data_IF_745719272920
#
_entry.id   IF_745719272920
#
_cell.length_a   1.000
_cell.length_b   1.000
_cell.length_c   1.000
_cell.angle_alpha   90.00
_cell.angle_beta   90.00
_cell.angle_gamma   90.00
#
_symmetry.space_group_name_H-M   'P 1'
#
loop_
_entity.id
_entity.type
_entity.pdbx_description
1 polymer ?
#
# COMPACT_ATOMS: atom_id res chain seq x y z
N UNK A 1 -16.79 -5.14 0.06
CA UNK A 1 -16.33 -4.42 1.22
C UNK A 1 -17.77 -4.68 2.29
N UNK A 2 -17.85 -4.52 3.06
CA UNK A 2 -18.99 -4.86 4.68
C UNK A 2 -20.08 -2.96 4.04
N UNK A 3 -20.91 -3.51 3.55
CA UNK A 3 -21.83 -2.13 3.16
C UNK A 3 -21.71 -1.39 4.55
N UNK A 4 -22.15 -1.57 5.81
CA UNK A 4 -22.35 -0.99 7.26
C UNK A 4 -20.93 -0.97 7.27
N UNK A 5 -19.89 -1.80 8.06
CA UNK A 5 -18.62 -0.71 8.26
C UNK A 5 -17.73 -0.30 7.26
N UNK A 6 -17.84 -1.26 6.17
CA UNK A 6 -16.31 -1.12 5.37
C UNK A 6 -16.60 1.07 4.68
N UNK A 7 -17.30 1.56 4.88
CA UNK A 7 -17.12 3.11 4.37
C UNK A 7 -15.98 4.15 5.28
N UNK A 8 -15.97 3.59 6.43
CA UNK A 8 -14.71 4.39 7.72
C UNK A 8 -13.61 3.63 7.40
N UNK A 9 -13.29 2.73 6.59
CA UNK A 9 -12.41 1.41 6.88
C UNK A 9 -10.93 2.03 5.45
N UNK A 10 -10.07 2.73 5.79
CA UNK A 10 -8.59 2.76 4.54
C UNK A 10 -8.23 1.84 3.75
N UNK A 11 -8.32 0.48 4.32
CA UNK A 11 -7.18 -0.71 4.11
C UNK A 11 -7.29 -1.58 5.40
N UNK A 12 -7.30 -3.14 5.32
CA UNK A 12 -6.86 -4.01 5.92
C UNK A 12 -5.51 -4.88 5.95
N UNK A 13 -5.36 -4.87 7.14
CA UNK A 13 -3.65 -5.18 7.11
C UNK A 13 -3.89 -6.90 7.73
N UNK A 14 -3.71 -8.07 7.04
CA UNK A 14 -3.16 -9.16 7.63
C UNK A 14 -1.46 -9.24 8.07
N UNK A 15 -1.28 -10.18 8.99
CA UNK A 15 -0.14 -10.58 10.08
C UNK A 15 0.81 -11.25 8.38
N UNK A 16 1.83 -10.65 8.24
CA UNK A 16 3.19 -11.60 8.04
C UNK A 16 3.09 -12.62 7.82
N UNK A 17 3.15 -13.74 7.36
CA UNK A 17 2.88 -15.57 8.19
C UNK A 17 4.38 -15.98 7.07
N UNK A 18 5.44 -16.24 7.45
CA UNK A 18 6.04 -17.04 6.74
C UNK A 18 6.33 -18.47 6.79
N UNK A 19 6.87 -19.10 5.65
CA UNK A 19 6.96 -21.12 6.04
C UNK A 19 8.67 -21.10 6.04
N UNK A 20 8.67 -22.51 6.59
CA UNK A 20 9.83 -22.93 6.95
C UNK A 20 10.50 -22.56 8.02
N UNK A 21 10.29 -22.14 9.10
CA UNK A 21 10.71 -21.29 9.92
C UNK A 21 11.59 -22.41 11.02
N UNK A 22 12.88 -22.37 11.44
CA UNK A 22 13.28 -23.55 12.49
C UNK A 22 12.69 -23.16 13.14
N UNK A 23 13.12 -24.64 13.77
CA UNK A 23 11.73 -24.54 15.51
C UNK A 23 12.57 -23.81 16.60
N UNK A 24 13.69 -23.56 16.79
CA UNK A 24 14.20 -22.32 17.47
C UNK A 24 14.52 -20.76 16.82
N UNK A 25 13.13 -20.29 16.68
CA UNK A 25 13.23 -19.04 15.99
C UNK A 25 13.87 -18.23 16.63
N UNK A 26 15.34 -17.83 16.65
CA UNK A 26 16.24 -17.41 17.35
C UNK A 26 16.11 -15.82 16.58
N UNK A 27 15.74 -15.50 15.54
CA UNK A 27 15.54 -14.15 15.04
C UNK A 27 13.83 -13.74 14.85
N UNK A 28 13.24 -14.40 15.53
CA UNK A 28 11.88 -13.81 15.40
C UNK A 28 11.16 -13.88 14.08
N UNK A 29 11.62 -14.57 13.55
CA UNK A 29 11.01 -14.57 12.03
C UNK A 29 9.72 -15.36 11.96
N UNK A 30 9.04 -15.74 12.91
CA UNK A 30 7.25 -15.94 12.67
C UNK A 30 6.40 -14.66 13.02
N UNK A 31 7.23 -13.59 13.69
CA UNK A 31 6.67 -12.32 13.59
C UNK A 31 5.16 -12.73 15.01
N UNK A 32 5.51 -13.43 15.59
CA UNK A 32 4.45 -13.77 16.93
C UNK A 32 3.98 -12.23 17.59
N UNK A 33 5.02 -11.62 17.75
CA UNK A 33 4.33 -10.35 19.18
C UNK A 33 3.49 -9.44 18.28
N UNK A 34 4.01 -8.97 16.32
CA UNK A 34 3.60 -8.12 15.79
C UNK A 34 1.75 -8.69 15.34
N UNK A 35 1.67 -10.63 15.32
CA UNK A 35 0.68 -11.18 15.21
C UNK A 35 -0.05 -11.28 16.10
N UNK A 36 0.41 -11.66 17.56
CA UNK A 36 -0.60 -12.06 18.40
C UNK A 36 -1.07 -10.89 19.30
N UNK A 37 -0.57 -10.38 19.41
CA UNK A 37 -0.31 -9.16 20.16
C UNK A 37 -0.86 -7.79 20.07
N UNK A 38 0.39 -6.86 19.37
CA UNK A 38 0.15 -5.59 18.72
C UNK A 38 -1.05 -5.01 17.95
N UNK A 39 -1.16 -6.08 16.68
CA UNK A 39 -2.06 -5.86 15.64
C UNK A 39 -3.67 -6.34 15.95
N UNK A 40 -3.98 -6.76 16.93
CA UNK A 40 -5.18 -7.16 17.63
C UNK A 40 -5.24 -6.30 18.48
N UNK A 41 -4.29 -5.66 19.37
CA UNK A 41 -4.35 -4.69 20.55
C UNK A 41 -4.79 -3.35 19.62
N UNK A 42 -3.77 -3.10 18.47
CA UNK A 42 -4.35 -1.69 17.99
C UNK A 42 -5.60 -1.95 17.22
N UNK A 43 -5.83 -2.92 16.97
CA UNK A 43 -7.54 -2.78 16.12
C UNK A 43 -8.47 -1.85 16.79
N UNK A 44 -8.45 -2.22 18.24
CA UNK A 44 -9.01 -1.59 19.30
C UNK A 44 -8.58 -0.19 19.41
N UNK A 45 -7.91 0.25 18.73
CA UNK A 45 -7.40 1.54 18.54
C UNK A 45 -6.91 2.43 17.01
N UNK A 46 -8.20 2.06 16.36
CA UNK A 46 -7.94 2.95 14.91
C UNK A 46 -7.54 1.84 14.02
N UNK A 47 -6.45 0.80 14.26
CA UNK A 47 -5.91 -0.28 13.49
C UNK A 47 -4.39 -0.55 13.56
N UNK A 48 -3.95 -1.30 12.90
CA UNK A 48 -2.55 -1.41 12.94
C UNK A 48 -1.89 -0.80 11.63
N UNK A 49 -0.65 -0.65 11.70
CA UNK A 49 0.07 0.62 11.10
C UNK A 49 0.32 -0.69 9.55
N UNK A 50 0.66 -0.04 8.00
CA UNK A 50 0.62 -0.84 7.10
C UNK A 50 2.29 -0.92 7.46
N UNK A 51 2.51 -2.16 6.72
CA UNK A 51 3.85 -2.62 6.90
C UNK A 51 4.44 -3.53 5.73
N UNK A 52 3.93 -2.89 4.77
CA UNK A 52 4.41 -3.24 3.46
C UNK A 52 3.80 -4.43 2.34
N UNK A 53 3.24 -5.96 3.03
CA UNK A 53 2.70 -7.08 2.20
C UNK A 53 1.25 -7.36 2.95
N UNK A 54 0.93 -8.40 2.41
CA UNK A 54 -0.58 -9.06 2.76
C UNK A 54 -2.02 -7.74 3.26
N UNK A 55 -1.84 -6.48 2.67
CA UNK A 55 -2.72 -5.47 2.90
C UNK A 55 -3.62 -5.57 1.57
N UNK A 56 -5.37 -5.13 1.47
CA UNK A 56 -5.49 -4.63 0.72
C UNK A 56 -6.34 -3.46 1.12
N UNK A 57 -5.94 -2.28 -0.04
CA UNK A 57 -6.22 -0.82 0.28
C UNK A 57 -7.38 -0.92 -0.52
N UNK A 58 -8.64 0.28 0.03
CA UNK A 58 -9.36 1.05 -1.15
C UNK A 58 -8.66 2.06 -2.05
N UNK A 59 -8.87 2.02 -3.16
CA UNK A 59 -8.10 3.00 -3.98
C UNK A 59 -8.13 4.53 -3.84
N UNK A 60 -9.38 5.01 -3.14
CA UNK A 60 -9.70 5.84 -3.52
C UNK A 60 -8.95 6.78 -1.86
N UNK A 61 -8.63 5.76 -1.05
CA UNK A 61 -7.81 6.34 0.58
C UNK A 61 -6.82 6.35 -0.45
N UNK A 62 -5.99 5.30 -0.99
CA UNK A 62 -4.70 5.87 -1.34
C UNK A 62 -4.22 6.91 -2.10
N UNK A 63 -4.97 7.56 -2.88
CA UNK A 63 -5.30 8.62 -3.83
C UNK A 63 -5.52 9.25 -2.94
N UNK A 64 -5.47 9.73 -1.83
CA UNK A 64 -5.97 10.99 -0.65
C UNK A 64 -6.91 11.58 -0.87
N UNK A 65 -8.31 10.69 -1.15
CA UNK A 65 -9.08 11.47 -0.82
C UNK A 65 -9.93 10.79 0.82
N UNK A 66 -9.97 12.78 1.28
CA UNK A 66 -10.60 12.26 2.55
C UNK A 66 -12.29 12.33 2.85
N UNK A 67 -12.39 11.43 3.65
CA UNK A 67 -13.43 10.69 4.17
C UNK A 67 -14.56 11.56 4.96
N UNK A 68 -15.81 11.72 5.07
CA UNK A 68 -16.39 12.31 5.78
C UNK A 68 -17.29 11.04 6.51
N UNK A 69 -17.82 11.15 7.72
CA UNK A 69 -18.52 10.12 8.38
C UNK A 69 -20.00 10.12 7.87
N UNK A 70 -20.34 9.09 7.05
CA UNK A 70 -21.54 9.37 6.38
C UNK A 70 -21.09 8.96 4.51
N UNK A 71 -19.74 9.34 4.34
CA UNK A 71 -20.02 9.16 2.55
C UNK A 71 -20.30 7.43 2.43
N UNK A 72 -21.06 7.81 1.28
CA UNK A 72 -21.46 6.60 0.70
C UNK A 72 -20.84 6.16 -0.59
N UNK A 73 -20.16 5.17 -0.81
CA UNK A 73 -19.30 5.11 -1.90
C UNK A 73 -20.21 4.58 -3.27
N UNK A 74 -20.64 5.43 -4.39
CA UNK A 74 -20.94 5.05 -5.26
C UNK A 74 -20.35 4.19 -6.39
N UNK A 75 -20.97 3.01 -6.42
CA UNK A 75 -20.27 1.69 -7.10
C UNK A 75 -20.21 2.18 -8.53
N UNK A 76 -21.09 3.31 -8.92
CA UNK A 76 -21.17 3.70 -10.40
C UNK A 76 -20.83 4.76 -11.04
N UNK A 77 -19.72 5.48 -9.47
CA UNK A 77 -18.98 6.63 -10.32
C UNK A 77 -17.99 6.26 -11.74
N UNK A 78 -18.88 6.84 -12.94
CA UNK A 78 -17.85 6.65 -14.04
C UNK A 78 -16.77 7.38 -13.86
N UNK A 79 -15.39 6.58 -13.27
CA UNK A 79 -13.77 7.58 -13.56
C UNK A 79 -13.90 8.19 -14.90
N UNK A 80 -13.92 9.60 -15.09
CA UNK A 80 -13.82 10.20 -16.40
C UNK A 80 -12.04 9.55 -16.27
N UNK A 81 -11.74 9.00 -16.92
CA UNK A 81 -10.36 8.79 -17.61
C UNK A 81 -10.09 10.29 -18.21
N UNK A 82 -9.36 11.09 -17.92
CA UNK A 82 -8.50 12.01 -18.68
C UNK A 82 -8.03 11.18 -19.57
N UNK A 83 -8.51 11.21 -20.83
CA UNK A 83 -7.75 10.69 -21.84
C UNK A 83 -6.61 11.73 -22.18
N UNK A 84 -5.36 11.54 -21.70
CA UNK A 84 -4.63 12.24 -22.68
C UNK A 84 -4.40 11.39 -24.13
N UNK A 85 -3.85 11.95 -24.95
CA UNK A 85 -3.13 11.70 -26.24
C UNK A 85 -2.05 10.55 -25.88
N UNK A 86 -2.37 9.36 -26.65
CA UNK A 86 -1.03 8.11 -25.99
C UNK A 86 0.30 8.90 -25.97
N UNK A 87 0.77 9.77 -27.27
CA UNK A 87 1.94 10.45 -27.17
C UNK A 87 2.06 11.25 -26.02
N UNK A 88 1.14 11.65 -25.33
CA UNK A 88 1.54 13.02 -23.69
C UNK A 88 1.90 11.66 -22.68
N UNK A 89 0.52 10.63 -22.53
CA UNK A 89 1.06 10.03 -21.77
C UNK A 89 2.86 9.05 -22.19
N UNK A 90 2.54 8.49 -22.92
CA UNK A 90 4.18 8.02 -23.28
C UNK A 90 5.36 9.18 -23.10
N UNK A 91 5.36 10.15 -23.45
CA UNK A 91 6.49 11.26 -22.84
C UNK A 91 6.21 11.51 -21.37
N UNK A 92 5.38 11.66 -20.56
CA UNK A 92 5.39 11.96 -19.21
C UNK A 92 5.89 10.76 -18.81
N UNK A 93 5.75 9.06 -19.21
CA UNK A 93 5.97 7.88 -18.58
C UNK A 93 7.52 8.10 -18.85
N UNK A 94 8.11 8.16 -19.65
CA UNK A 94 9.36 8.07 -20.16
C UNK A 94 10.31 9.18 -19.22
N UNK A 95 9.89 9.98 -18.98
CA UNK A 95 10.30 11.23 -17.85
C UNK A 95 10.83 10.59 -16.52
N UNK A 96 9.48 10.06 -15.99
CA UNK A 96 9.26 9.09 -14.74
C UNK A 96 10.48 8.35 -14.49
N UNK A 97 10.65 7.19 -15.50
CA UNK A 97 10.96 6.11 -16.11
C UNK A 97 12.79 6.31 -16.12
N UNK A 98 12.77 7.11 -16.13
CA UNK A 98 14.35 7.38 -17.03
C UNK A 98 15.41 6.80 -15.89
N UNK A 99 15.22 6.96 -14.77
CA UNK A 99 15.75 6.97 -13.43
C UNK A 99 17.48 7.65 -13.58
N UNK A 100 17.61 8.72 -14.56
CA UNK A 100 18.40 9.85 -14.32
C UNK A 100 18.95 10.18 -12.90
N UNK A 101 18.41 9.78 -11.69
CA UNK A 101 18.74 10.70 -10.64
C UNK A 101 20.29 10.44 -10.11
N UNK A 102 20.39 9.12 -10.33
CA UNK A 102 21.97 8.76 -10.35
C UNK A 102 23.45 9.63 -11.39
N UNK A 103 22.43 10.10 -12.73
CA UNK A 103 23.82 10.90 -13.13
C UNK A 103 24.64 11.78 -12.85
N UNK A 104 25.68 12.10 -13.04
CA UNK A 104 26.36 12.70 -12.39
C UNK A 104 27.06 12.62 -11.16
N UNK A 105 26.31 11.95 -9.70
CA UNK A 105 26.36 11.36 -8.89
C UNK A 105 27.83 10.69 -8.73
N UNK A 106 28.11 10.53 -7.22
CA UNK A 106 29.09 9.66 -7.18
C UNK A 106 29.42 8.19 -6.87
N UNK A 107 27.89 7.46 -7.46
CA UNK A 107 27.63 6.11 -7.26
C UNK A 107 27.15 5.69 -9.09
N UNK A 108 27.30 6.48 -9.49
CA UNK A 108 27.67 5.71 -11.15
C UNK A 108 28.35 4.75 -11.38
N UNK A 109 27.68 3.47 -11.83
CA UNK A 109 28.47 2.60 -12.07
C UNK A 109 29.13 2.89 -13.40
N UNK A 110 30.55 2.60 -13.57
CA UNK A 110 31.01 2.99 -14.69
C UNK A 110 31.15 1.17 -15.00
N UNK A 111 30.33 0.82 -16.58
CA UNK A 111 30.54 -0.43 -16.49
C UNK A 111 31.69 -0.29 -17.94
N UNK A 112 32.84 -0.92 -17.52
CA UNK A 112 34.14 -1.18 -18.58
C UNK A 112 33.83 -2.17 -18.97
#
# INVERSE_FOLDING_TARGET
MDEKEGHGIAFVQFPQCFLNITKNDLYGSLMLVGKEVEFPSMDGYGGPMYIGTGCFHKREALCGKKYAKGDKFKWNKQFERKEGSASELEETSKVLTSCTHERGSQWEIRLD
#
